data_IF_401788175757
#
_entry.id   IF_401788175757
#
_cell.length_a   1.000
_cell.length_b   1.000
_cell.length_c   1.000
_cell.angle_alpha   90.00
_cell.angle_beta   90.00
_cell.angle_gamma   90.00
#
_symmetry.space_group_name_H-M   'P 1'
#
loop_
_entity.id
_entity.type
_entity.pdbx_description
1 polymer ?
#
# COMPACT_ATOMS: atom_id res chain seq x y z
N UNK A 1 -45.95 30.67 -25.92
CA UNK A 1 -45.51 30.61 -24.38
C UNK A 1 -45.72 29.32 -23.87
N UNK A 2 -44.45 27.95 -23.69
CA UNK A 2 -43.94 27.42 -22.73
C UNK A 2 -42.69 27.46 -22.67
N UNK A 3 -42.15 27.22 -21.63
CA UNK A 3 -40.32 27.26 -21.95
C UNK A 3 -40.18 26.00 -21.30
N UNK A 4 -39.20 25.53 -22.10
CA UNK A 4 -38.81 24.03 -21.69
C UNK A 4 -37.82 24.21 -20.70
N UNK A 5 -37.68 24.26 -19.42
CA UNK A 5 -36.87 24.43 -18.72
C UNK A 5 -36.00 22.71 -18.06
N UNK A 6 -35.07 23.00 -19.00
CA UNK A 6 -34.12 21.56 -18.79
C UNK A 6 -33.15 21.95 -17.84
N UNK A 7 -33.25 21.50 -16.94
CA UNK A 7 -32.93 21.45 -15.41
C UNK A 7 -31.08 20.23 -16.01
N UNK A 8 -30.28 21.29 -16.27
CA UNK A 8 -28.56 20.68 -16.69
C UNK A 8 -28.16 20.79 -15.40
N UNK A 9 -28.45 19.70 -14.57
CA UNK A 9 -27.82 19.42 -13.25
C UNK A 9 -25.98 19.58 -13.70
N UNK A 10 -25.29 20.43 -12.67
CA UNK A 10 -23.69 20.07 -12.71
C UNK A 10 -23.11 19.03 -13.16
N UNK A 11 -22.88 19.10 -14.23
CA UNK A 11 -22.44 18.17 -15.24
C UNK A 11 -20.72 17.87 -15.05
N UNK A 12 -20.40 17.00 -13.53
CA UNK A 12 -18.64 17.27 -13.53
C UNK A 12 -18.15 16.23 -14.12
N UNK A 13 -17.03 16.76 -15.42
CA UNK A 13 -15.91 16.36 -16.19
C UNK A 13 -15.25 15.42 -15.39
N UNK A 14 -15.24 14.48 -14.20
CA UNK A 14 -13.85 13.41 -14.10
C UNK A 14 -12.91 13.55 -15.24
N UNK A 15 -11.78 14.29 -15.04
CA UNK A 15 -10.88 14.35 -16.11
C UNK A 15 -9.87 12.93 -15.98
N UNK A 16 -9.48 12.40 -17.08
CA UNK A 16 -8.64 11.17 -16.84
C UNK A 16 -7.36 11.01 -16.20
N UNK A 17 -7.48 10.93 -15.13
CA UNK A 17 -6.27 11.08 -14.21
C UNK A 17 -5.30 9.41 -14.59
N UNK A 18 -3.71 9.62 -14.26
CA UNK A 18 -3.06 8.58 -14.30
C UNK A 18 -3.93 7.28 -13.23
N UNK A 19 -3.60 6.15 -14.39
CA UNK A 19 -4.07 5.11 -14.04
C UNK A 19 -3.70 4.14 -12.91
N UNK A 20 -4.02 3.38 -12.15
CA UNK A 20 -3.18 2.88 -10.94
C UNK A 20 -3.43 1.68 -11.15
N UNK A 21 -2.39 0.38 -11.46
CA UNK A 21 -2.41 -0.62 -11.61
C UNK A 21 -2.68 -1.61 -10.57
N UNK A 22 -3.45 -2.28 -10.75
CA UNK A 22 -4.08 -3.79 -9.49
C UNK A 22 -5.09 -3.03 -8.71
N UNK A 23 -5.97 -3.85 -8.06
CA UNK A 23 -7.16 -3.54 -6.77
C UNK A 23 -6.60 -3.15 -5.81
N UNK A 24 -7.57 -2.06 -5.42
CA UNK A 24 -7.44 -2.06 -3.71
C UNK A 24 -7.69 -2.55 -3.37
N UNK A 25 -6.85 -2.98 -2.10
CA UNK A 25 -6.68 -4.05 -0.89
C UNK A 25 -8.41 -4.06 0.24
N UNK A 26 -8.97 -3.02 -0.29
CA UNK A 26 -10.64 -3.00 0.71
C UNK A 26 -11.45 -3.66 -0.58
N UNK A 27 -11.04 -3.27 -1.97
CA UNK A 27 -12.35 -3.94 -2.80
C UNK A 27 -12.00 -5.92 -2.89
N UNK A 28 -10.92 -6.41 -2.62
CA UNK A 28 -10.40 -7.69 -2.26
C UNK A 28 -10.81 -8.47 -1.49
N UNK A 29 -10.86 -7.86 -0.10
CA UNK A 29 -11.07 -8.02 1.18
C UNK A 29 -12.70 -7.74 1.29
N UNK A 30 -13.40 -7.10 0.68
CA UNK A 30 -14.94 -7.01 0.64
C UNK A 30 -15.82 -8.02 -0.21
N UNK A 31 -14.71 -9.13 -1.05
CA UNK A 31 -15.37 -10.30 -1.71
C UNK A 31 -15.07 -11.30 -0.63
N UNK A 32 -14.31 -11.05 0.14
CA UNK A 32 -14.34 -12.45 1.24
C UNK A 32 -15.09 -12.41 2.13
N UNK A 33 -15.35 -13.59 2.56
CA UNK A 33 -16.12 -13.95 4.18
C UNK A 33 -14.94 -14.05 4.97
N UNK A 34 -15.13 -13.77 6.38
CA UNK A 34 -13.99 -13.69 7.84
C UNK A 34 -14.14 -15.10 8.26
N UNK A 35 -13.15 -15.41 8.75
CA UNK A 35 -13.23 -17.26 9.24
C UNK A 35 -12.35 -17.81 8.32
N UNK A 36 -11.73 -17.67 7.35
CA UNK A 36 -11.14 -18.24 6.44
C UNK A 36 -9.84 -18.32 6.42
N UNK A 37 -9.56 -19.61 5.90
CA UNK A 37 -8.31 -20.02 5.47
C UNK A 37 -7.43 -19.28 4.57
N UNK A 38 -5.95 -19.01 4.78
CA UNK A 38 -5.40 -18.94 3.78
C UNK A 38 -5.41 -18.91 2.54
N UNK A 39 -5.71 -20.65 2.47
CA UNK A 39 -5.63 -21.45 1.10
C UNK A 39 -6.96 -21.22 0.58
N UNK A 40 -7.94 -20.96 1.03
CA UNK A 40 -9.56 -20.47 0.93
C UNK A 40 -9.20 -19.16 0.11
N UNK A 41 -8.04 -17.89 1.01
CA UNK A 41 -8.02 -16.94 0.30
C UNK A 41 -7.60 -16.73 -1.23
N UNK A 42 -6.06 -17.31 -1.09
CA UNK A 42 -5.56 -17.99 -2.15
C UNK A 42 -6.82 -18.16 -3.38
N UNK A 43 -7.41 -19.83 -2.83
CA UNK A 43 -8.45 -19.93 -4.19
C UNK A 43 -9.39 -19.09 -5.22
N UNK A 44 -9.94 -18.04 -4.15
CA UNK A 44 -10.91 -17.28 -4.37
C UNK A 44 -10.09 -15.75 -4.98
N UNK A 45 -9.04 -15.30 -4.55
CA UNK A 45 -8.55 -14.11 -5.18
C UNK A 45 -7.10 -14.36 -5.03
N UNK A 46 -6.45 -15.52 -5.20
CA UNK A 46 -5.17 -15.67 -5.48
C UNK A 46 -4.03 -14.95 -6.23
N UNK A 47 -5.18 -14.81 -7.48
CA UNK A 47 -4.73 -14.36 -8.73
C UNK A 47 -4.88 -12.76 -8.91
N UNK A 48 -5.47 -12.45 -8.48
CA UNK A 48 -6.01 -10.96 -8.32
C UNK A 48 -4.69 -9.99 -8.12
N UNK A 49 -4.37 -9.32 -8.85
CA UNK A 49 -3.45 -8.24 -8.44
C UNK A 49 -3.52 -6.96 -7.66
N UNK A 50 -2.66 -7.06 -6.42
CA UNK A 50 -3.02 -5.55 -5.22
C UNK A 50 -2.32 -4.96 -5.77
N UNK A 51 -2.42 -3.26 -4.88
CA UNK A 51 -1.86 -2.22 -5.45
C UNK A 51 -1.07 -1.94 -4.23
N UNK A 52 0.12 -2.43 -4.11
CA UNK A 52 1.64 -1.88 -3.15
C UNK A 52 2.60 -0.53 -3.57
N UNK A 53 3.20 -0.11 -2.36
CA UNK A 53 3.85 0.70 -2.77
C UNK A 53 5.15 0.51 -3.92
N UNK A 54 5.80 -1.10 -3.81
CA UNK A 54 6.74 -1.52 -5.00
C UNK A 54 6.17 -2.00 -5.87
N UNK A 55 4.34 -1.67 -6.62
CA UNK A 55 3.43 -2.07 -7.72
C UNK A 55 2.71 -3.09 -7.29
N UNK A 56 2.30 -3.64 -8.69
CA UNK A 56 1.18 -4.57 -7.95
C UNK A 56 1.69 -6.25 -7.97
N UNK A 57 1.55 -6.54 -7.05
CA UNK A 57 1.72 -7.89 -6.47
C UNK A 57 0.49 -8.81 -6.34
N UNK A 58 0.36 -9.78 -6.57
CA UNK A 58 -0.69 -11.28 -6.36
C UNK A 58 -0.62 -11.15 -5.15
N UNK A 59 -1.99 -11.45 -4.79
CA UNK A 59 -2.34 -11.89 -3.42
C UNK A 59 -1.67 -13.27 -2.87
N UNK A 60 -1.84 -13.99 -3.81
CA UNK A 60 -0.68 -15.42 -3.24
C UNK A 60 0.52 -15.21 -3.03
N UNK A 61 1.32 -14.63 -3.99
CA UNK A 61 2.80 -13.97 -3.49
C UNK A 61 2.87 -13.41 -2.61
N UNK A 62 1.97 -12.05 -1.89
CA UNK A 62 2.22 -11.78 -0.46
C UNK A 62 2.05 -13.07 0.26
N UNK A 63 0.59 -13.59 0.24
CA UNK A 63 0.72 -14.38 1.56
C UNK A 63 1.29 -15.65 1.52
N UNK A 64 2.32 -16.04 0.90
CA UNK A 64 3.16 -16.77 0.49
C UNK A 64 4.61 -16.58 1.48
N UNK A 65 4.62 -15.29 1.80
CA UNK A 65 5.74 -14.50 2.35
C UNK A 65 4.96 -14.57 4.25
N UNK A 66 3.44 -14.69 4.66
CA UNK A 66 3.65 -15.08 5.44
C UNK A 66 2.89 -16.85 6.21
N UNK A 67 3.29 -16.57 7.41
CA UNK A 67 2.94 -17.90 8.03
C UNK A 67 1.87 -18.25 8.37
N UNK A 68 1.12 -16.97 8.87
CA UNK A 68 -0.51 -17.20 9.02
C UNK A 68 -1.42 -17.64 8.10
N UNK A 69 -2.39 -18.44 8.61
CA UNK A 69 -2.72 -19.41 8.14
C UNK A 69 -4.31 -19.40 8.12
N UNK A 70 -4.56 -18.19 8.78
CA UNK A 70 -6.03 -17.90 8.72
C UNK A 70 -6.33 -16.36 9.69
N UNK A 71 -7.68 -16.49 8.92
CA UNK A 71 -7.58 -14.75 9.07
C UNK A 71 -9.04 -14.25 9.89
N UNK A 72 -9.09 -14.16 10.83
CA UNK A 72 -11.00 -14.11 11.60
C UNK A 72 -11.51 -13.00 11.43
N UNK A 73 -10.87 -11.86 11.08
CA UNK A 73 -11.42 -10.57 10.50
C UNK A 73 -10.73 -10.09 9.42
N UNK A 74 -11.45 -8.95 8.67
CA UNK A 74 -10.40 -7.94 7.86
C UNK A 74 -9.42 -7.40 8.31
N UNK A 75 -9.50 -6.95 9.08
CA UNK A 75 -8.32 -6.29 9.27
C UNK A 75 -7.27 -7.38 9.79
N UNK A 76 -7.32 -8.20 10.34
CA UNK A 76 -6.02 -9.01 10.43
C UNK A 76 -5.10 -9.52 9.12
N UNK A 77 -6.02 -9.74 7.89
CA UNK A 77 -5.73 -9.67 6.64
C UNK A 77 -5.21 -8.45 5.84
N UNK A 78 -5.61 -7.47 6.29
CA UNK A 78 -5.01 -6.16 6.36
C UNK A 78 -3.45 -6.08 6.79
N UNK A 79 -3.54 -6.03 8.07
CA UNK A 79 -2.69 -6.03 8.73
C UNK A 79 -1.40 -6.74 8.62
N UNK A 80 -1.38 -7.82 8.04
CA UNK A 80 -0.78 -9.09 7.61
C UNK A 80 -0.25 -8.61 5.92
N UNK A 81 -1.09 -8.40 5.57
CA UNK A 81 -0.51 -7.42 3.85
C UNK A 81 0.17 -6.32 4.57
N UNK A 82 -0.50 -5.69 4.83
CA UNK A 82 0.53 -4.10 5.29
C UNK A 82 2.05 -4.00 5.81
N UNK A 83 2.02 -5.19 6.50
CA UNK A 83 2.88 -6.09 7.08
C UNK A 83 4.17 -6.28 6.26
N UNK A 84 4.00 -6.80 5.20
CA UNK A 84 4.92 -7.21 4.10
C UNK A 84 5.20 -6.12 3.19
N UNK A 85 3.85 -5.93 2.79
CA UNK A 85 4.05 -5.04 0.96
C UNK A 85 4.41 -3.53 1.85
N UNK A 86 4.51 -3.07 3.35
CA UNK A 86 4.32 -1.66 3.55
C UNK A 86 3.04 -1.09 3.42
N UNK A 87 3.28 0.20 4.58
CA UNK A 87 2.52 1.59 4.36
C UNK A 87 2.80 2.79 3.05
N UNK A 88 4.14 2.11 2.01
CA UNK A 88 4.36 3.52 1.35
C UNK A 88 2.98 3.79 1.08
N UNK A 89 3.65 5.35 -0.07
CA UNK A 89 2.87 5.52 -0.63
C UNK A 89 2.96 4.78 -2.45
N UNK A 90 1.59 4.68 -2.55
CA UNK A 90 1.12 3.92 -4.15
C UNK A 90 1.59 4.70 -5.18
N UNK A 91 2.75 3.97 -6.16
CA UNK A 91 2.74 4.89 -7.55
C UNK A 91 1.43 4.85 -8.57
N UNK A 92 1.70 5.91 -9.03
CA UNK A 92 0.71 5.98 -10.05
C UNK A 92 1.29 6.02 -11.40
N UNK A 93 0.94 5.50 -12.80
CA UNK A 93 1.60 5.38 -13.52
C UNK A 93 2.87 5.74 -14.18
N UNK A 94 2.92 7.61 -14.01
CA UNK A 94 3.48 8.64 -14.24
C UNK A 94 4.85 8.70 -13.16
N UNK A 95 4.85 8.46 -11.95
CA UNK A 95 5.96 8.27 -11.04
C UNK A 95 7.28 7.29 -11.49
N UNK A 96 7.86 6.88 -12.50
CA UNK A 96 9.01 6.44 -12.40
C UNK A 96 10.29 7.73 -11.92
N UNK A 97 10.62 7.22 -11.18
CA UNK A 97 11.97 7.79 -10.25
C UNK A 97 11.73 7.93 -9.02
N UNK A 98 11.89 7.62 -7.81
CA UNK A 98 11.98 8.11 -6.49
C UNK A 98 13.30 6.64 -5.70
N UNK A 99 13.89 6.27 -6.39
CA UNK A 99 14.78 5.16 -4.98
C UNK A 99 15.27 6.09 -4.51
N UNK A 100 14.92 6.73 -3.42
CA UNK A 100 15.91 7.77 -2.20
C UNK A 100 16.87 6.36 -1.55
N UNK A 101 18.08 6.24 -2.05
CA UNK A 101 19.13 5.94 -0.92
C UNK A 101 18.58 6.39 0.32
N UNK A 102 18.27 5.49 1.39
CA UNK A 102 18.79 5.62 2.60
C UNK A 102 20.33 4.54 2.85
N UNK A 103 21.26 5.29 2.10
CA UNK A 103 22.75 4.98 2.79
C UNK A 103 22.68 4.58 3.90
N UNK A 104 22.93 3.94 4.92
CA UNK A 104 22.99 3.77 6.45
C UNK A 104 24.64 4.42 6.48
N UNK A 105 23.89 5.50 6.91
CA UNK A 105 25.13 5.81 8.08
C UNK A 105 25.91 5.41 8.91
N UNK A 106 26.15 4.24 9.34
CA UNK A 106 26.62 3.71 10.79
C UNK A 106 28.26 4.01 10.01
N UNK A 107 28.43 4.15 11.06
CA UNK A 107 29.98 4.34 12.31
C UNK A 107 30.94 5.40 11.41
N UNK A 108 30.77 6.32 12.38
CA UNK A 108 32.26 7.04 12.63
C UNK A 108 32.00 7.16 14.47
N UNK A 109 32.69 5.72 14.55
CA UNK A 109 33.39 5.98 16.04
C UNK A 109 34.48 6.01 15.80
N UNK A 110 35.41 7.18 16.31
CA UNK A 110 36.70 7.45 16.40
C UNK A 110 37.09 8.85 17.09
N UNK A 111 37.29 8.60 18.64
CA UNK A 111 38.34 9.08 19.01
C UNK A 111 39.30 10.97 18.52
N UNK A 112 38.53 11.95 19.82
CA UNK A 112 39.71 12.88 20.13
C UNK A 112 39.13 13.13 21.79
N UNK A 113 40.23 12.65 22.77
CA UNK A 113 39.99 12.88 23.82
C UNK A 113 40.42 14.29 24.21
N UNK A 114 40.90 14.47 25.06
CA UNK A 114 41.71 15.66 26.17
C UNK A 114 41.38 16.90 25.88
N UNK A 115 40.98 17.85 27.38
CA UNK A 115 40.73 19.50 27.06
C UNK A 115 40.01 19.71 28.16
N UNK A 116 40.92 19.22 29.66
CA UNK A 116 40.64 19.96 31.23
C UNK A 116 40.00 21.60 31.24
N UNK A 117 40.01 22.07 31.80
CA UNK A 117 40.34 23.22 32.63
C UNK A 117 39.31 24.76 32.25
N UNK A 118 38.66 25.08 33.34
CA UNK A 118 38.68 26.89 33.95
C UNK A 118 37.93 27.58 32.95
N UNK A 119 37.01 28.21 33.94
CA UNK A 119 36.94 29.93 33.57
C UNK A 119 35.87 30.12 34.36
N UNK A 120 36.72 30.69 35.61
CA UNK A 120 36.21 31.68 36.47
C UNK A 120 34.22 32.00 37.13
#
# INVERSE_FOLDING_TARGET
MADDEEDDGPIVELGEGPAVDGAPLSRISSRLHFGIERSEVVRRVGDEELRTPDGPRTVESILDETDETYFPASEDLRETVEGIVGTGPVPTREREESDTDQESEADDAADAADGDADEK
#
